data_IF_135439507099
#
_entry.id   IF_135439507099
#
_cell.length_a   1.000
_cell.length_b   1.000
_cell.length_c   1.000
_cell.angle_alpha   90.00
_cell.angle_beta   90.00
_cell.angle_gamma   90.00
#
_symmetry.space_group_name_H-M   'P 1'
#
loop_
_entity.id
_entity.type
_entity.pdbx_description
1 polymer ?
#
# COMPACT_ATOMS: atom_id res chain seq x y z
N UNK A 1 -15.22 6.84 21.08
CA UNK A 1 -15.44 8.77 20.55
C UNK A 1 -14.52 8.72 19.54
N UNK A 2 -14.93 8.84 18.58
CA UNK A 2 -14.11 9.37 17.19
C UNK A 2 -13.40 10.89 17.36
N UNK A 3 -12.06 10.84 17.19
CA UNK A 3 -11.63 12.04 17.41
C UNK A 3 -11.58 12.61 16.22
N UNK A 4 -11.69 14.07 16.09
CA UNK A 4 -12.10 14.66 15.05
C UNK A 4 -10.47 14.59 14.35
N UNK A 5 -9.55 14.24 14.80
CA UNK A 5 -8.62 13.51 13.60
C UNK A 5 -9.00 12.93 12.72
N UNK A 6 -9.61 11.38 13.38
CA UNK A 6 -9.65 10.54 12.92
C UNK A 6 -10.96 11.41 11.17
N UNK A 7 -11.76 12.01 12.06
CA UNK A 7 -13.06 12.37 11.05
C UNK A 7 -12.32 12.88 9.67
N UNK A 8 -11.08 14.09 10.04
CA UNK A 8 -10.16 14.37 8.79
C UNK A 8 -9.72 13.47 7.88
N UNK A 9 -9.22 12.80 8.47
CA UNK A 9 -8.23 11.36 7.95
C UNK A 9 -9.42 10.52 7.11
N UNK A 10 -11.02 10.32 7.93
CA UNK A 10 -12.24 9.72 6.69
C UNK A 10 -12.38 10.02 5.68
N UNK A 11 -12.85 11.57 6.04
CA UNK A 11 -13.50 12.26 5.00
C UNK A 11 -11.74 12.23 3.87
N UNK A 12 -10.99 12.61 4.20
CA UNK A 12 -10.06 12.53 3.41
C UNK A 12 -9.78 10.85 2.58
N UNK A 13 -9.63 9.96 3.27
CA UNK A 13 -10.33 8.84 2.67
C UNK A 13 -11.32 8.65 1.76
N UNK A 14 -12.54 9.24 2.04
CA UNK A 14 -13.72 9.33 1.30
C UNK A 14 -13.72 10.23 0.12
N UNK A 15 -12.68 11.11 0.25
CA UNK A 15 -12.16 12.00 -1.12
C UNK A 15 -11.43 11.22 -2.09
N UNK A 16 -10.79 10.60 -1.38
CA UNK A 16 -10.04 10.09 -2.25
C UNK A 16 -10.41 8.92 -3.36
N UNK A 17 -11.37 8.05 -2.30
CA UNK A 17 -12.38 7.02 -3.28
C UNK A 17 -12.80 7.57 -4.43
N UNK A 18 -13.68 8.88 -3.76
CA UNK A 18 -14.58 9.42 -5.26
C UNK A 18 -13.79 9.99 -6.56
N UNK A 19 -12.64 10.88 -5.88
CA UNK A 19 -11.89 11.82 -6.63
C UNK A 19 -10.12 11.74 -7.01
N UNK A 20 -9.29 12.61 -7.96
CA UNK A 20 -8.04 12.18 -7.46
C UNK A 20 -7.87 13.16 -6.51
N UNK A 21 -6.80 12.30 -5.95
CA UNK A 21 -6.24 12.87 -4.42
C UNK A 21 -5.41 14.70 -4.50
N UNK A 22 -4.85 14.89 -5.93
CA UNK A 22 -4.15 16.03 -6.46
C UNK A 22 -5.10 17.06 -6.13
N UNK A 23 -6.78 16.98 -6.24
CA UNK A 23 -7.50 17.93 -6.37
C UNK A 23 -8.34 18.58 -5.04
N UNK A 24 -7.76 17.49 -3.69
CA UNK A 24 -8.32 17.61 -2.40
C UNK A 24 -7.37 19.11 -2.13
N UNK A 25 -7.96 20.29 -1.46
CA UNK A 25 -7.54 20.89 -0.46
C UNK A 25 -7.72 20.97 0.89
N UNK A 26 -6.81 21.93 1.74
CA UNK A 26 -7.15 22.09 3.14
C UNK A 26 -8.52 22.45 3.27
N UNK A 27 -8.90 23.26 2.72
CA UNK A 27 -9.95 24.14 2.55
C UNK A 27 -11.08 23.80 1.99
N UNK A 28 -11.33 22.54 0.66
CA UNK A 28 -12.19 22.03 0.20
C UNK A 28 -12.37 20.41 1.61
N UNK A 29 -11.28 20.01 2.00
CA UNK A 29 -12.31 19.17 2.75
C UNK A 29 -12.11 19.94 3.97
N UNK A 30 -12.35 20.99 4.67
CA UNK A 30 -12.63 21.73 5.74
C UNK A 30 -14.74 21.82 5.27
N UNK A 31 -14.48 22.33 3.87
CA UNK A 31 -15.62 22.89 3.40
C UNK A 31 -16.78 21.50 3.73
N UNK A 32 -16.21 20.44 3.51
CA UNK A 32 -16.68 19.23 3.28
C UNK A 32 -16.92 18.41 4.76
N UNK A 33 -16.36 19.02 5.67
CA UNK A 33 -17.00 18.45 6.96
C UNK A 33 -17.42 19.15 7.79
N UNK A 34 -17.67 20.28 7.66
CA UNK A 34 -18.26 21.31 8.17
C UNK A 34 -17.20 22.03 9.06
N UNK A 35 -16.13 22.22 8.99
CA UNK A 35 -14.87 22.82 9.59
C UNK A 35 -14.72 23.93 9.01
N UNK A 36 -13.42 24.74 9.71
CA UNK A 36 -12.89 25.71 9.35
C UNK A 36 -11.10 25.17 9.04
N UNK A 37 -11.09 25.79 7.83
CA UNK A 37 -9.48 25.56 7.63
C UNK A 37 -8.56 25.91 8.59
N UNK A 38 -8.50 26.89 9.77
CA UNK A 38 -7.76 26.70 10.47
C UNK A 38 -7.72 25.92 12.20
N UNK A 39 -9.06 25.22 11.65
CA UNK A 39 -9.58 24.19 12.64
C UNK A 39 -8.51 23.19 12.04
N UNK A 40 -8.69 22.57 11.10
CA UNK A 40 -8.02 21.61 10.21
C UNK A 40 -6.40 21.16 10.57
N UNK A 41 -6.13 22.75 10.41
CA UNK A 41 -4.49 23.10 11.14
C UNK A 41 -4.05 22.91 12.15
N UNK A 42 -4.69 23.10 13.15
CA UNK A 42 -4.50 22.35 14.88
C UNK A 42 -4.07 20.72 14.54
N UNK A 43 -4.64 19.73 13.80
CA UNK A 43 -4.44 18.56 13.36
C UNK A 43 -3.65 18.04 12.68
N UNK A 44 -2.96 18.82 11.72
CA UNK A 44 -2.05 18.58 10.09
C UNK A 44 -1.41 20.37 9.83
N UNK A 45 -0.59 20.24 10.12
CA UNK A 45 -0.16 21.58 9.77
C UNK A 45 0.07 21.88 8.35
N UNK A 46 -0.08 20.94 7.43
CA UNK A 46 -0.41 21.00 5.98
C UNK A 46 -0.76 20.04 5.48
N UNK A 47 -1.06 19.93 4.01
CA UNK A 47 -1.68 18.71 3.35
C UNK A 47 -0.28 17.37 3.46
N UNK A 48 0.40 17.62 3.25
CA UNK A 48 1.27 16.33 2.96
C UNK A 48 1.13 15.49 4.38
N UNK A 49 1.34 15.98 5.48
CA UNK A 49 1.35 15.43 6.49
C UNK A 49 -0.24 14.95 7.27
N UNK A 50 -1.30 15.40 6.59
CA UNK A 50 -2.64 14.77 6.49
C UNK A 50 -2.17 13.75 5.40
N UNK A 51 -1.72 13.70 4.43
CA UNK A 51 -1.65 12.46 3.63
C UNK A 51 -0.77 11.64 3.93
N UNK A 52 0.49 11.46 4.35
CA UNK A 52 1.14 10.72 5.41
C UNK A 52 0.51 10.00 6.15
N UNK A 53 0.12 10.39 6.99
CA UNK A 53 -1.07 10.02 8.60
C UNK A 53 -2.39 9.08 7.47
N UNK A 54 -2.74 9.98 6.66
CA UNK A 54 -3.90 8.68 5.67
C UNK A 54 -3.79 7.49 5.06
N UNK A 55 -1.84 8.00 5.06
CA UNK A 55 -1.25 6.89 4.45
C UNK A 55 -1.13 5.39 5.21
N UNK A 56 -0.62 5.92 6.04
CA UNK A 56 -0.55 5.15 7.31
C UNK A 56 -1.81 4.32 8.30
N UNK A 57 -2.72 5.08 8.05
CA UNK A 57 -4.04 4.42 8.33
C UNK A 57 -4.37 3.48 6.98
N UNK A 58 -4.32 3.24 5.76
CA UNK A 58 -4.60 2.94 4.82
C UNK A 58 -3.90 1.87 4.64
N UNK A 59 -2.51 1.71 5.30
CA UNK A 59 -0.99 0.49 5.03
C UNK A 59 -1.98 -0.53 6.34
N UNK A 60 -2.43 0.02 7.47
CA UNK A 60 -3.30 -0.87 8.60
C UNK A 60 -4.22 -1.59 7.63
N UNK A 61 -4.97 -0.78 7.51
CA UNK A 61 -6.27 -1.60 6.98
C UNK A 61 -6.35 -2.18 5.91
N UNK A 62 -5.46 -2.28 5.06
CA UNK A 62 -4.65 -3.02 3.84
C UNK A 62 -4.02 -3.82 4.49
N UNK A 63 -3.32 -3.90 4.95
CA UNK A 63 -2.62 -5.07 6.08
C UNK A 63 -3.72 -5.96 6.78
N UNK A 64 -4.79 -5.78 7.32
CA UNK A 64 -6.17 -6.03 8.31
C UNK A 64 -6.71 -7.26 7.07
N UNK A 65 -6.48 -6.34 5.50
CA UNK A 65 -7.57 -7.29 4.56
C UNK A 65 -6.97 -8.65 4.19
N UNK A 66 -5.25 -8.04 3.68
CA UNK A 66 -4.43 -8.84 3.33
C UNK A 66 -4.27 -9.80 4.19
N UNK A 67 -4.76 -10.48 5.32
CA UNK A 67 -3.94 -11.45 6.62
C UNK A 67 -3.54 -12.53 6.12
N UNK A 68 -2.62 -12.99 6.69
CA UNK A 68 -1.54 -14.30 6.75
C UNK A 68 -2.43 -15.64 7.37
N UNK A 69 -2.52 -16.82 6.45
CA UNK A 69 -2.73 -17.96 7.55
C UNK A 69 -1.42 -18.39 8.09
N UNK A 70 -1.12 -18.86 9.48
CA UNK A 70 -0.29 -19.32 9.64
C UNK A 70 0.04 -20.66 9.63
N UNK A 71 -1.19 -21.39 9.33
CA UNK A 71 -1.06 -22.86 8.72
C UNK A 71 -0.63 -22.47 7.49
N UNK A 72 -0.15 -21.63 6.35
CA UNK A 72 0.11 -21.65 4.99
C UNK A 72 1.47 -21.80 5.19
N UNK A 73 2.40 -22.07 4.28
CA UNK A 73 4.03 -21.97 4.37
C UNK A 73 4.00 -20.65 4.00
N UNK A 74 5.32 -19.94 4.73
CA UNK A 74 5.35 -18.31 4.39
C UNK A 74 5.27 -17.68 2.81
N UNK A 75 5.93 -18.84 1.44
CA UNK A 75 5.80 -19.02 0.39
C UNK A 75 4.42 -18.61 -0.29
N UNK A 76 3.82 -19.33 0.19
CA UNK A 76 1.74 -19.61 -0.40
C UNK A 76 1.27 -18.50 -0.09
N UNK A 77 1.83 -18.11 1.52
CA UNK A 77 1.17 -16.79 2.13
C UNK A 77 2.24 -15.57 1.21
N UNK A 78 2.44 -15.22 0.65
CA UNK A 78 3.32 -14.15 -0.11
C UNK A 78 2.59 -14.15 -1.41
N UNK A 79 2.55 -15.68 -2.04
CA UNK A 79 1.72 -15.59 -3.33
C UNK A 79 0.02 -15.41 -3.15
N UNK A 80 -0.64 -15.65 -1.91
CA UNK A 80 -2.03 -15.63 -1.90
C UNK A 80 -2.01 -14.13 -1.45
N UNK A 81 -0.77 -13.38 -0.93
CA UNK A 81 -0.98 -11.79 -0.88
C UNK A 81 -0.77 -11.27 -1.87
N UNK A 82 -0.31 -11.65 -3.19
CA UNK A 82 0.19 -10.98 -4.31
C UNK A 82 -1.37 -11.48 -5.11
N UNK A 83 -1.68 -12.49 -5.28
CA UNK A 83 -3.03 -12.24 -5.46
C UNK A 83 -4.70 -11.59 -4.96
N UNK A 84 -4.14 -11.47 -3.57
CA UNK A 84 -5.25 -10.86 -2.93
C UNK A 84 -4.88 -9.11 -3.40
N UNK A 85 -3.83 -8.35 -3.54
CA UNK A 85 -3.27 -7.64 -3.54
C UNK A 85 -4.11 -6.67 -5.42
N UNK A 86 -3.81 -8.30 -5.97
CA UNK A 86 -4.00 -7.81 -7.75
C UNK A 86 -5.31 -7.18 -7.76
N UNK A 87 -6.39 -8.52 -6.83
CA UNK A 87 -7.74 -7.86 -7.19
C UNK A 87 -8.40 -6.97 -6.13
N UNK A 88 -7.83 -6.17 -4.78
CA UNK A 88 -7.58 -5.15 -4.42
C UNK A 88 -7.39 -3.72 -5.47
N UNK A 89 -6.39 -3.91 -6.30
CA UNK A 89 -6.19 -3.08 -6.55
C UNK A 89 -7.32 -2.65 -7.69
N UNK A 90 -7.93 -4.09 -8.37
CA UNK A 90 -9.21 -3.52 -9.39
C UNK A 90 -10.46 -2.98 -8.25
N UNK A 91 -10.26 -2.91 -7.35
CA UNK A 91 -12.22 -2.86 -6.25
C UNK A 91 -11.50 -1.95 -6.07
N UNK A 92 -10.24 -1.06 -5.58
CA UNK A 92 -9.78 0.13 -5.06
C UNK A 92 -8.71 0.56 -5.39
N UNK A 93 -8.74 1.10 -6.88
CA UNK A 93 -7.59 1.40 -7.73
C UNK A 93 -6.93 2.86 -7.10
N UNK A 94 -8.16 3.68 -6.58
CA UNK A 94 -7.42 5.31 -6.36
C UNK A 94 -7.19 5.32 -5.15
N UNK A 95 -6.97 4.42 -4.17
CA UNK A 95 -6.96 4.05 -2.82
C UNK A 95 -6.23 3.29 -3.40
N UNK A 96 -5.20 2.66 -3.70
CA UNK A 96 -4.02 1.73 -4.34
C UNK A 96 -3.24 3.02 -4.54
N UNK A 97 -3.65 3.05 -5.71
CA UNK A 97 -2.33 4.37 -6.20
C UNK A 97 -2.11 5.94 -4.89
N UNK A 98 -3.62 5.88 -4.53
CA UNK A 98 -2.64 7.14 -3.26
C UNK A 98 -1.42 6.40 -2.55
N UNK A 99 -1.79 5.03 -2.05
CA UNK A 99 -1.08 4.64 -0.94
C UNK A 99 0.71 4.75 -1.30
N UNK A 100 1.20 4.25 -2.63
CA UNK A 100 1.77 4.22 -3.38
C UNK A 100 2.64 5.13 -4.34
N UNK A 101 1.75 6.14 -4.44
CA UNK A 101 2.38 7.17 -5.86
C UNK A 101 1.84 8.44 -4.86
N UNK A 102 1.37 8.84 -3.73
CA UNK A 102 1.17 10.41 -3.46
C UNK A 102 2.56 10.94 -3.04
N UNK A 103 2.99 12.20 -3.04
CA UNK A 103 4.25 12.94 -2.88
C UNK A 103 4.37 12.64 -1.38
N UNK A 104 3.65 12.86 -0.24
CA UNK A 104 3.85 12.59 1.06
C UNK A 104 4.94 11.59 1.69
N UNK A 105 4.98 10.46 1.02
CA UNK A 105 5.86 9.34 0.81
C UNK A 105 7.22 9.22 0.14
N UNK A 106 7.86 10.24 -0.42
CA UNK A 106 8.91 10.46 -0.20
C UNK A 106 10.01 10.21 0.38
N UNK A 107 10.05 10.61 1.41
CA UNK A 107 10.69 10.86 2.67
C UNK A 107 10.63 9.36 3.31
N UNK A 108 9.18 8.56 3.53
CA UNK A 108 9.71 7.07 3.57
C UNK A 108 10.52 6.17 2.49
N UNK A 109 10.09 6.49 1.54
CA UNK A 109 10.37 5.57 0.27
C UNK A 109 12.44 6.21 0.59
N UNK A 110 12.85 6.82 1.20
CA UNK A 110 14.47 7.46 1.50
C UNK A 110 14.76 6.30 2.52
N UNK A 111 13.91 6.79 3.74
CA UNK A 111 14.64 6.33 5.02
C UNK A 111 13.33 5.63 5.33
N UNK A 112 13.31 4.38 4.92
CA UNK A 112 12.32 3.01 5.36
C UNK A 112 12.08 3.24 7.06
N UNK A 113 10.88 3.00 7.36
CA UNK A 113 10.21 3.17 8.71
C UNK A 113 9.19 1.83 8.99
N UNK A 114 8.85 1.67 10.01
CA UNK A 114 7.73 0.90 10.75
C UNK A 114 6.58 1.07 10.64
N UNK A 115 6.14 2.84 9.91
CA UNK A 115 4.95 2.86 10.11
C UNK A 115 3.68 2.39 9.42
N UNK A 116 4.21 1.95 8.14
CA UNK A 116 3.62 0.97 7.35
C UNK A 116 3.28 -0.36 7.61
N UNK A 117 1.99 -0.79 7.65
CA UNK A 117 1.85 -2.08 8.44
C UNK A 117 1.99 -2.93 7.67
N UNK A 118 1.30 -2.38 6.13
CA UNK A 118 1.57 -3.38 4.97
C UNK A 118 3.07 -3.70 4.60
N UNK A 119 3.86 -2.45 4.59
CA UNK A 119 5.48 -2.70 4.47
C UNK A 119 5.82 -4.03 5.25
N UNK A 120 5.73 -3.67 6.67
CA UNK A 120 6.02 -4.61 7.88
C UNK A 120 5.53 -6.17 7.25
N UNK A 121 4.70 -6.47 7.12
CA UNK A 121 3.77 -7.53 6.73
C UNK A 121 4.52 -7.99 5.56
N UNK A 122 4.79 -7.17 4.47
CA UNK A 122 5.05 -7.82 3.56
C UNK A 122 6.87 -8.63 3.25
N UNK A 123 7.51 -7.12 4.34
CA UNK A 123 8.91 -7.36 4.44
C UNK A 123 9.19 -8.87 5.43
N UNK A 124 8.38 -8.66 6.29
CA UNK A 124 8.28 -10.58 7.51
C UNK A 124 8.12 -11.36 6.63
N UNK A 125 7.44 -12.02 5.39
CA UNK A 125 7.18 -12.71 4.42
C UNK A 125 8.47 -12.89 3.93
N UNK A 126 9.12 -12.05 3.20
CA UNK A 126 9.86 -11.86 2.67
C UNK A 126 11.28 -12.55 3.15
N UNK A 127 11.53 -11.88 4.42
CA UNK A 127 12.75 -12.63 5.34
C UNK A 127 12.45 -14.02 5.80
N UNK A 128 11.42 -14.23 5.69
CA UNK A 128 11.13 -15.81 6.13
C UNK A 128 11.12 -17.23 4.72
N UNK A 129 11.11 -16.20 3.65
CA UNK A 129 11.33 -16.76 2.26
C UNK A 129 12.50 -17.35 1.67
N UNK A 130 13.18 -15.85 1.71
CA UNK A 130 14.56 -15.67 0.91
C UNK A 130 15.58 -16.57 1.33
N UNK A 131 16.08 -17.28 0.91
CA UNK A 131 16.87 -18.62 1.04
C UNK A 131 18.40 -17.88 1.18
N UNK A 132 18.66 -16.46 0.87
CA UNK A 132 20.01 -15.80 0.57
C UNK A 132 20.43 -15.64 -0.86
N UNK A 133 22.10 -15.24 -1.09
CA UNK A 133 22.25 -14.45 -1.93
C UNK A 133 21.89 -13.37 -2.41
N UNK A 134 21.13 -12.44 -2.08
CA UNK A 134 20.83 -11.38 -1.82
C UNK A 134 20.18 -10.85 -0.58
N UNK A 135 20.66 -9.42 -0.30
CA UNK A 135 20.05 -9.27 0.99
C UNK A 135 18.07 -8.92 1.08
N UNK A 136 17.53 -8.83 1.76
CA UNK A 136 15.84 -8.75 2.22
C UNK A 136 15.23 -7.77 1.31
N UNK A 137 15.97 -6.60 1.30
CA UNK A 137 15.83 -5.56 0.60
C UNK A 137 15.70 -5.59 -0.71
N UNK A 138 16.88 -6.53 -1.14
CA UNK A 138 16.79 -6.85 -2.86
C UNK A 138 15.92 -7.37 -3.07
N UNK A 139 15.71 -8.24 -2.42
CA UNK A 139 14.61 -9.44 -2.48
C UNK A 139 13.08 -8.93 -2.38
N UNK A 140 12.85 -8.11 -1.83
CA UNK A 140 11.63 -7.37 -1.37
C UNK A 140 11.43 -6.48 -2.84
N UNK A 141 12.57 -5.59 -2.92
CA UNK A 141 12.65 -5.11 -4.15
C UNK A 141 11.73 -6.00 -5.70
N UNK A 142 12.78 -6.82 -5.91
CA UNK A 142 12.42 -7.67 -6.72
C UNK A 142 10.57 -8.03 -7.22
N UNK A 143 10.61 -8.39 -6.12
CA UNK A 143 9.06 -9.39 -5.52
C UNK A 143 8.02 -8.17 -5.96
N UNK A 144 8.62 -7.15 -5.22
CA UNK A 144 7.12 -5.32 -5.07
C UNK A 144 7.63 -4.75 -6.54
N UNK A 145 8.63 -4.96 -7.47
CA UNK A 145 8.49 -4.67 -8.63
C UNK A 145 7.62 -5.22 -9.53
N UNK A 146 7.70 -6.07 -9.33
CA UNK A 146 7.30 -7.08 -10.31
C UNK A 146 5.46 -6.98 -9.80
N UNK A 147 5.18 -7.32 -8.67
CA UNK A 147 3.31 -7.30 -7.95
C UNK A 147 3.09 -6.05 -8.83
N UNK A 148 3.78 -4.70 -8.68
CA UNK A 148 3.16 -3.39 -8.91
C UNK A 148 3.46 -3.13 -10.48
N UNK A 149 4.38 -3.63 -10.84
CA UNK A 149 4.83 -3.33 -12.62
C UNK A 149 2.91 -4.30 -13.12
N UNK A 150 3.32 -5.44 -12.73
CA UNK A 150 1.84 -6.84 -12.89
C UNK A 150 0.61 -5.74 -12.98
N UNK A 151 0.14 -5.25 -11.81
CA UNK A 151 -0.93 -4.98 -11.51
C UNK A 151 -1.12 -3.85 -12.07
N UNK A 152 -0.47 -2.87 -12.64
CA UNK A 152 -0.72 -1.86 -13.35
C UNK A 152 -0.68 -2.56 -14.95
N UNK A 153 -0.31 -2.94 -15.39
CA UNK A 153 -0.69 -3.41 -16.55
C UNK A 153 -2.28 -4.61 -16.77
N UNK A 154 -2.46 -4.80 -15.16
CA UNK A 154 -3.83 -5.37 -15.44
C UNK A 154 -4.91 -4.20 -15.17
N UNK A 155 -4.58 -3.21 -14.38
CA UNK A 155 -5.45 -1.53 -14.41
C UNK A 155 -5.75 -1.32 -15.84
N UNK A 156 -4.19 -1.84 -16.46
CA UNK A 156 -4.67 -0.53 -17.98
C UNK A 156 -5.25 -1.81 -18.95
N UNK A 157 -5.53 -2.74 -18.50
CA UNK A 157 -5.98 -3.72 -19.57
C UNK A 157 -5.20 -4.53 -20.95
N UNK A 158 -3.89 -4.41 -20.28
CA UNK A 158 -2.84 -4.82 -20.85
C UNK A 158 -2.55 -6.05 -20.64
N UNK A 159 -2.84 -6.90 -19.45
CA UNK A 159 -2.83 -8.33 -18.75
C UNK A 159 -4.13 -8.61 -18.16
N UNK A 160 -4.63 -9.90 -18.45
CA UNK A 160 -5.56 -9.93 -17.70
C UNK A 160 -4.56 -11.30 -16.11
N UNK A 161 -5.65 -10.91 -14.73
CA UNK A 161 -4.67 -11.92 -13.81
C UNK A 161 -5.03 -13.31 -13.95
N UNK A 162 -3.57 -13.41 -14.37
CA UNK A 162 -2.83 -15.30 -14.27
C UNK A 162 -2.10 -15.42 -13.25
N UNK A 163 -2.66 -15.99 -12.61
CA UNK A 163 -2.29 -16.87 -10.60
C UNK A 163 -1.10 -17.74 -11.33
N UNK A 164 -1.33 -18.10 -12.22
CA UNK A 164 0.19 -19.15 -12.38
C UNK A 164 1.53 -18.68 -13.41
N UNK A 165 0.98 -17.49 -13.83
CA UNK A 165 2.25 -16.72 -13.57
C UNK A 165 2.77 -16.28 -12.61
N UNK A 166 2.14 -15.58 -11.79
CA UNK A 166 2.58 -14.81 -10.32
C UNK A 166 3.40 -15.82 -9.30
N UNK A 167 2.59 -17.36 -9.29
CA UNK A 167 3.51 -18.45 -8.92
C UNK A 167 4.48 -18.63 -9.40
N UNK A 168 4.83 -19.19 -10.61
CA UNK A 168 6.00 -19.19 -11.33
C UNK A 168 6.93 -18.16 -11.21
N UNK A 169 6.51 -16.98 -11.31
CA UNK A 169 7.61 -15.82 -11.44
C UNK A 169 8.08 -15.67 -9.98
N UNK A 170 7.50 -16.34 -8.75
CA UNK A 170 7.61 -15.44 -7.54
C UNK A 170 8.39 -16.80 -7.25
N UNK A 171 8.51 -18.14 -7.55
CA UNK A 171 8.85 -19.34 -7.53
C UNK A 171 10.12 -19.28 -7.97
N UNK A 172 10.64 -18.89 -9.27
CA UNK A 172 11.60 -18.05 -10.19
C UNK A 172 12.44 -17.62 -8.93
N UNK A 173 11.84 -16.40 -8.63
CA UNK A 173 12.96 -15.72 -7.90
C UNK A 173 13.31 -15.91 -6.64
N UNK A 174 12.47 -17.16 -6.12
CA UNK A 174 13.06 -17.57 -4.71
C UNK A 174 14.01 -19.08 -5.07
N UNK A 175 13.89 -19.52 -6.28
CA UNK A 175 14.94 -20.37 -6.20
C UNK A 175 15.91 -20.35 -6.86
N UNK A 176 15.99 -19.05 -8.26
CA UNK A 176 16.78 -18.91 -8.77
C UNK A 176 18.03 -17.83 -7.97
N UNK A 177 18.21 -17.97 -6.86
CA UNK A 177 19.74 -17.49 -6.36
C UNK A 177 20.47 -18.79 -5.73
N UNK A 178 20.90 -19.71 -6.91
CA UNK A 178 21.66 -20.60 -6.69
C UNK A 178 22.40 -20.37 -7.81
N UNK A 179 23.79 -19.49 -8.08
CA UNK A 179 24.30 -19.22 -8.51
C UNK A 179 25.54 -18.93 -7.64
#
# INVERSE_FOLDING_TARGET
>A
MDNTQDKIIQATIEWIQKDDYKKLSMRKLAATIGMTTGAIYKYFQNKEALFYQVSIVLSRRISEELTIDPKVSPQNNLLSLAERFCVLIKKQPKLVNFLFFNPSLDEFYQHMNHDFKFYDLVMGLVQQVNQGGISDQQFFTQIWSFIQGYSLLILKGVADYDSQLVELTLAEMIGGIKK
#
